data_IF_325962359969
#
_entry.id   IF_325962359969
#
_cell.length_a   1.000
_cell.length_b   1.000
_cell.length_c   1.000
_cell.angle_alpha   90.00
_cell.angle_beta   90.00
_cell.angle_gamma   90.00
#
_symmetry.space_group_name_H-M   'P 1'
#
loop_
_entity.id
_entity.type
_entity.pdbx_description
1 polymer ?
#
# COMPACT_ATOMS: atom_id res chain seq x y z
N UNK A 1 -4.09 -11.75 6.20
CA UNK A 1 -3.79 -12.52 7.31
C UNK A 1 -4.23 -10.67 8.39
N UNK A 2 -3.94 -9.79 7.84
CA UNK A 2 -4.73 -8.47 8.43
C UNK A 2 -6.59 -8.62 8.52
N UNK A 3 -7.23 -8.96 7.90
CA UNK A 3 -8.57 -9.58 8.37
C UNK A 3 -9.30 -10.42 9.17
N UNK A 4 -7.54 -11.52 9.14
CA UNK A 4 -8.12 -12.59 10.34
C UNK A 4 -8.00 -12.32 11.48
N UNK A 5 -6.96 -11.05 11.79
CA UNK A 5 -6.75 -10.37 13.25
C UNK A 5 -7.66 -9.51 13.53
N UNK A 6 -8.17 -8.87 12.35
CA UNK A 6 -10.08 -7.64 12.71
C UNK A 6 -10.88 -8.78 12.86
N UNK A 7 -11.01 -9.88 12.67
CA UNK A 7 -12.01 -10.76 12.60
C UNK A 7 -11.88 -11.52 14.29
N UNK A 8 -10.97 -11.80 14.46
CA UNK A 8 -10.73 -11.69 16.29
C UNK A 8 -11.56 -10.97 17.11
N UNK A 9 -10.12 -9.59 16.76
CA UNK A 9 -11.04 -8.59 17.57
C UNK A 9 -12.39 -8.33 17.55
N UNK A 10 -12.59 -8.13 16.76
CA UNK A 10 -14.51 -8.33 16.46
C UNK A 10 -15.05 -9.02 17.32
N UNK A 11 -14.73 -10.60 17.06
CA UNK A 11 -15.37 -11.45 18.04
C UNK A 11 -15.12 -11.41 19.68
N UNK A 12 -13.63 -10.55 19.79
CA UNK A 12 -13.25 -10.43 21.49
C UNK A 12 -14.35 -9.23 22.11
N UNK A 13 -14.71 -8.14 21.20
CA UNK A 13 -15.21 -6.90 21.71
C UNK A 13 -16.84 -7.10 21.58
N UNK A 14 -17.28 -8.31 20.95
CA UNK A 14 -18.66 -8.74 21.19
C UNK A 14 -18.95 -9.89 21.82
N UNK A 15 -18.01 -10.31 22.23
CA UNK A 15 -18.18 -11.64 23.14
C UNK A 15 -18.75 -12.58 22.58
N UNK A 16 -17.87 -13.15 20.70
CA UNK A 16 -18.54 -14.24 20.21
C UNK A 16 -17.56 -14.86 20.35
N UNK A 17 -18.00 -16.24 20.48
CA UNK A 17 -17.39 -17.47 20.76
C UNK A 17 -17.54 -18.80 19.67
N UNK A 18 -16.88 -19.82 19.35
CA UNK A 18 -17.17 -20.92 18.40
C UNK A 18 -18.61 -21.64 18.94
N UNK A 19 -19.07 -21.37 20.36
CA UNK A 19 -20.51 -21.80 20.17
C UNK A 19 -21.52 -20.48 20.71
N UNK A 20 -21.28 -19.22 20.41
CA UNK A 20 -22.13 -18.70 20.76
C UNK A 20 -21.96 -16.98 19.55
N UNK A 21 -22.67 -17.20 18.44
CA UNK A 21 -22.16 -16.05 17.77
C UNK A 21 -23.15 -14.73 18.78
N UNK A 22 -22.47 -14.01 18.15
CA UNK A 22 -23.28 -12.67 18.65
C UNK A 22 -23.17 -11.83 17.64
N UNK A 23 -24.55 -10.98 17.26
CA UNK A 23 -24.35 -9.85 16.06
C UNK A 23 -23.50 -8.92 16.85
N UNK A 24 -22.74 -7.77 15.84
CA UNK A 24 -21.81 -6.98 15.98
C UNK A 24 -23.27 -5.37 16.20
N UNK A 25 -23.13 -5.00 17.39
CA UNK A 25 -24.54 -3.91 17.09
C UNK A 25 -24.23 -2.61 16.26
N UNK A 26 -22.42 -2.27 15.82
CA UNK A 26 -21.96 -1.41 15.64
C UNK A 26 -20.86 -1.62 14.21
N UNK A 27 -21.39 -0.73 13.75
CA UNK A 27 -20.20 -1.50 12.19
C UNK A 27 -18.59 -1.45 12.68
N UNK A 28 -17.65 -2.39 12.15
CA UNK A 28 -16.11 -2.37 12.48
C UNK A 28 -15.62 -0.82 12.02
N UNK A 29 -15.91 -0.31 11.20
CA UNK A 29 -15.53 1.09 10.74
C UNK A 29 -15.57 2.16 11.46
N UNK A 30 -16.85 1.97 12.43
CA UNK A 30 -17.41 3.49 13.23
C UNK A 30 -16.68 3.16 14.80
N UNK A 31 -16.46 1.75 14.97
CA UNK A 31 -16.02 1.37 16.29
C UNK A 31 -14.31 1.88 16.18
N UNK A 32 -13.72 1.38 14.86
CA UNK A 32 -12.21 1.86 14.21
C UNK A 32 -12.47 3.83 14.52
N UNK A 33 -13.07 4.79 14.47
CA UNK A 33 -13.29 5.91 14.18
C UNK A 33 -12.27 6.91 15.88
N UNK A 34 -11.70 7.51 15.84
CA UNK A 34 -11.28 8.20 17.02
C UNK A 34 -12.37 8.73 18.18
N UNK A 35 -12.50 8.58 19.44
CA UNK A 35 -12.86 9.00 20.03
C UNK A 35 -13.99 9.80 20.15
N UNK A 36 -12.77 10.93 19.44
CA UNK A 36 -13.45 12.56 19.37
C UNK A 36 -14.34 12.44 18.07
N UNK A 37 -14.48 11.23 17.72
CA UNK A 37 -15.71 11.40 16.65
C UNK A 37 -17.23 10.26 16.84
N UNK A 38 -16.73 9.86 18.30
CA UNK A 38 -17.69 8.65 18.87
C UNK A 38 -17.11 7.43 18.48
N UNK A 39 -15.83 6.81 17.76
CA UNK A 39 -15.12 5.58 18.12
C UNK A 39 -14.92 5.11 19.31
N UNK A 40 -14.16 3.97 19.69
CA UNK A 40 -13.58 3.64 20.08
C UNK A 40 -11.78 4.11 20.46
N UNK A 41 -11.22 4.35 18.95
CA UNK A 41 -9.79 4.45 18.56
C UNK A 41 -9.42 3.23 18.34
N UNK A 42 -9.81 2.22 18.20
CA UNK A 42 -9.16 0.92 17.55
C UNK A 42 -8.60 1.38 16.44
N UNK A 43 -7.39 0.42 16.44
CA UNK A 43 -6.74 0.65 14.66
C UNK A 43 -7.03 -0.32 14.02
N UNK A 44 -7.62 0.27 12.60
CA UNK A 44 -8.08 -0.84 12.10
C UNK A 44 -6.68 -1.50 11.41
N UNK A 45 -6.65 -2.93 12.03
CA UNK A 45 -5.72 -3.83 11.58
C UNK A 45 -5.09 -3.56 9.52
N UNK A 46 -5.85 -3.79 8.88
CA UNK A 46 -6.51 -3.39 7.06
C UNK A 46 -5.37 -2.23 7.36
N UNK A 47 -5.97 -0.88 7.50
CA UNK A 47 -5.34 0.24 6.76
C UNK A 47 -3.87 0.50 7.85
N UNK A 48 -3.06 -0.02 8.50
CA UNK A 48 -2.26 0.21 9.42
C UNK A 48 -1.02 -1.07 8.77
N UNK A 49 -1.99 -2.15 8.25
CA UNK A 49 -0.65 -2.80 7.23
C UNK A 49 -0.94 -2.41 6.30
N UNK A 50 -1.93 -2.12 5.09
CA UNK A 50 -1.53 -1.10 4.42
C UNK A 50 -0.21 -0.25 3.94
N UNK A 51 -0.66 1.05 5.19
CA UNK A 51 0.51 2.06 5.82
C UNK A 51 1.94 1.04 6.22
N UNK A 52 1.98 0.11 6.70
CA UNK A 52 3.51 0.03 7.00
C UNK A 52 3.92 -0.72 5.83
N UNK A 53 3.05 -1.57 4.69
CA UNK A 53 3.50 -2.23 3.45
C UNK A 53 4.33 -0.80 2.58
N UNK A 54 3.46 0.61 2.60
CA UNK A 54 3.43 1.63 1.71
C UNK A 54 4.83 2.20 2.33
N UNK A 55 5.13 2.09 3.45
CA UNK A 55 6.54 2.64 4.34
C UNK A 55 7.59 1.57 3.77
N UNK A 56 8.03 0.76 3.27
CA UNK A 56 8.55 -0.28 2.73
C UNK A 56 8.96 0.37 0.77
N UNK A 57 7.77 0.27 0.09
CA UNK A 57 8.05 0.92 -0.89
C UNK A 57 8.73 2.26 -0.86
N UNK A 58 8.10 3.73 -0.17
CA UNK A 58 8.59 4.99 0.29
C UNK A 58 9.95 4.43 0.27
N UNK A 59 10.71 3.46 1.08
CA UNK A 59 12.23 2.98 1.59
C UNK A 59 12.77 3.21 0.16
N UNK A 60 12.30 2.00 -0.83
CA UNK A 60 13.07 1.18 -1.85
C UNK A 60 13.28 2.38 -2.77
N UNK A 61 11.90 3.40 -2.76
CA UNK A 61 12.00 4.83 -3.73
C UNK A 61 13.79 5.43 -3.27
N UNK A 62 13.79 5.37 -2.12
CA UNK A 62 14.87 6.44 -1.68
C UNK A 62 16.03 5.92 -1.08
N UNK A 63 16.20 4.62 -0.64
CA UNK A 63 17.13 3.92 -0.09
C UNK A 63 18.28 3.13 -0.32
N UNK A 64 18.29 3.64 -2.26
CA UNK A 64 19.07 2.45 -3.21
C UNK A 64 20.30 2.87 -3.25
N UNK A 65 21.49 3.01 -1.92
CA UNK A 65 22.81 2.20 -1.38
C UNK A 65 22.47 0.89 -0.40
N UNK A 66 21.44 1.03 0.45
CA UNK A 66 21.62 0.07 1.09
C UNK A 66 21.23 -1.13 0.51
N UNK A 67 21.84 -2.53 0.99
CA UNK A 67 22.11 -3.84 0.54
C UNK A 67 20.67 -4.78 0.56
N UNK A 68 19.99 -4.36 1.45
CA UNK A 68 18.82 -4.92 0.79
C UNK A 68 18.04 -4.30 0.17
N UNK A 69 18.13 -3.18 -0.61
CA UNK A 69 17.44 -3.01 -1.93
C UNK A 69 18.14 -3.31 -3.24
N UNK A 70 19.89 -3.47 -2.84
CA UNK A 70 20.58 -3.89 -3.66
C UNK A 70 20.26 -5.91 -4.16
N UNK A 71 19.72 -6.68 -2.99
CA UNK A 71 19.12 -7.75 -3.34
C UNK A 71 18.03 -7.90 -3.72
N UNK A 72 17.25 -6.90 -3.37
CA UNK A 72 15.78 -6.79 -3.82
C UNK A 72 15.45 -6.66 -5.45
N UNK A 73 16.62 -5.40 -5.59
CA UNK A 73 16.04 -5.10 -7.11
C UNK A 73 17.19 -6.20 -7.89
N UNK A 74 18.40 -7.09 -7.59
CA UNK A 74 18.90 -7.70 -8.64
C UNK A 74 17.85 -9.13 -8.39
N UNK A 75 17.33 -9.33 -7.51
CA UNK A 75 16.28 -10.50 -7.79
C UNK A 75 14.57 -10.13 -8.67
N UNK A 76 14.33 -8.87 -8.35
CA UNK A 76 13.29 -8.62 -9.15
C UNK A 76 13.11 -8.23 -9.91
N UNK A 77 14.24 -7.14 -10.35
CA UNK A 77 14.19 -6.11 -11.21
C UNK A 77 14.04 -5.23 -11.09
N UNK A 78 14.27 -3.99 -11.35
CA UNK A 78 13.79 -2.53 -11.40
C UNK A 78 12.71 -2.14 -12.32
N UNK A 79 11.67 -1.55 -11.96
CA UNK A 79 10.59 -1.26 -12.69
C UNK A 79 10.81 0.38 -13.10
N UNK A 80 9.47 0.66 -13.69
CA UNK A 80 9.40 1.87 -14.68
C UNK A 80 10.07 3.15 -13.13
N UNK A 81 11.14 4.18 -13.79
CA UNK A 81 11.36 5.07 -12.85
C UNK A 81 12.44 4.65 -11.92
N UNK A 82 12.47 3.41 -11.22
CA UNK A 82 13.47 3.14 -10.33
C UNK A 82 12.45 3.35 -9.21
N UNK A 83 11.30 3.41 -8.75
CA UNK A 83 10.41 3.59 -7.60
C UNK A 83 10.08 2.54 -7.29
N UNK A 84 9.31 1.62 -7.88
CA UNK A 84 9.12 -0.01 -7.51
C UNK A 84 9.67 -1.19 -8.28
N UNK A 85 9.49 -2.56 -8.29
CA UNK A 85 10.18 -3.69 -8.91
C UNK A 85 9.14 -3.87 -9.79
N UNK A 86 9.68 -4.75 -10.88
CA UNK A 86 9.05 -5.49 -11.92
C UNK A 86 7.51 -6.45 -10.92
N UNK A 87 6.75 -6.40 -12.02
CA UNK A 87 5.74 -7.32 -11.85
C UNK A 87 6.79 -8.85 -11.41
N UNK A 88 6.36 -9.24 -10.34
CA UNK A 88 7.05 -10.88 -10.40
C UNK A 88 6.01 -11.90 -10.82
N UNK A 89 6.07 -12.45 -11.84
CA UNK A 89 5.09 -13.52 -12.43
C UNK A 89 5.65 -14.93 -12.21
N UNK A 90 6.42 -15.07 -11.10
CA UNK A 90 6.89 -16.63 -10.37
C UNK A 90 5.77 -16.86 -9.98
N UNK A 91 4.98 -18.05 -10.02
CA UNK A 91 4.51 -19.10 -8.94
C UNK A 91 5.12 -19.41 -7.38
N UNK A 92 6.75 -19.79 -7.73
CA UNK A 92 7.33 -20.19 -6.32
C UNK A 92 7.65 -18.65 -5.81
N UNK A 93 7.47 -18.99 -4.31
CA UNK A 93 8.27 -18.25 -2.80
C UNK A 93 7.35 -17.12 -3.08
N UNK A 94 5.75 -17.34 -2.13
CA UNK A 94 5.62 -16.11 -1.53
C UNK A 94 6.42 -15.09 -0.64
N UNK A 95 7.47 -14.66 -1.45
CA UNK A 95 8.34 -13.68 -0.68
C UNK A 95 7.48 -12.10 -0.38
N UNK A 96 7.89 -11.58 0.96
CA UNK A 96 7.64 -10.70 1.90
C UNK A 96 7.29 -9.38 1.01
N UNK A 97 8.21 -9.64 -0.01
CA UNK A 97 8.74 -8.62 -1.28
C UNK A 97 7.34 -8.61 -2.34
N UNK A 98 6.97 -9.56 -2.57
CA UNK A 98 5.47 -9.83 -3.70
C UNK A 98 4.30 -8.79 -3.00
N UNK A 99 4.27 -9.30 -1.45
CA UNK A 99 3.20 -8.48 -1.41
C UNK A 99 3.08 -6.65 -0.96
N UNK A 100 4.27 -6.90 -0.43
CA UNK A 100 4.99 -5.36 -0.26
C UNK A 100 4.66 -4.62 -1.89
N UNK A 101 5.10 -5.07 -2.71
CA UNK A 101 5.05 -4.62 -4.56
C UNK A 101 3.44 -5.01 -4.59
N UNK A 102 2.86 -5.63 -4.03
CA UNK A 102 1.39 -5.63 -4.85
C UNK A 102 1.03 -4.52 -4.34
N UNK A 103 1.15 -3.61 -3.34
CA UNK A 103 0.43 -2.64 -3.19
C UNK A 103 0.49 -1.39 -3.34
N UNK A 104 1.55 -1.78 -4.52
CA UNK A 104 2.26 -0.25 -5.51
C UNK A 104 1.25 0.57 -5.87
N UNK A 105 0.19 0.03 -6.79
CA UNK A 105 -0.72 0.44 -7.18
C UNK A 105 -1.73 1.72 -6.91
N UNK A 106 -2.20 1.14 -5.34
CA UNK A 106 -2.83 2.08 -4.34
C UNK A 106 -1.93 2.87 -3.71
N UNK A 107 -0.55 2.23 -3.34
CA UNK A 107 0.23 3.39 -3.04
C UNK A 107 0.80 4.69 -4.09
N UNK A 108 0.89 4.09 -4.98
CA UNK A 108 1.55 5.61 -6.22
C UNK A 108 0.40 6.86 -6.48
N UNK A 109 -1.00 5.96 -6.02
CA UNK A 109 -1.86 7.22 -5.93
C UNK A 109 -1.77 8.48 -4.96
N UNK A 110 -1.05 8.25 -4.26
CA UNK A 110 -0.77 9.16 -2.96
C UNK A 110 0.73 9.97 -3.25
N UNK A 111 1.04 9.14 -4.18
CA UNK A 111 2.34 10.39 -4.25
C UNK A 111 2.59 11.32 -5.46
N UNK A 112 3.26 12.62 -4.93
CA UNK A 112 3.42 13.78 -6.55
C UNK A 112 4.87 14.03 -6.11
N UNK A 113 5.25 13.60 -7.28
CA UNK A 113 6.77 13.95 -7.92
C UNK A 113 7.01 15.37 -7.97
N UNK A 114 8.09 15.84 -7.35
CA UNK A 114 8.74 17.32 -6.99
C UNK A 114 9.78 17.16 -8.46
N UNK A 115 9.88 17.34 -9.30
CA UNK A 115 10.91 17.63 -10.69
C UNK A 115 11.67 18.39 -10.46
N UNK A 116 13.18 17.60 -10.33
CA UNK A 116 14.66 17.94 -10.20
C UNK A 116 15.01 18.17 -11.58
N UNK A 117 16.12 16.86 -11.09
CA UNK A 117 17.08 16.64 -13.01
C UNK A 117 16.22 15.64 -13.89
N UNK A 118 15.15 15.40 -13.63
CA UNK A 118 14.05 14.76 -14.76
C UNK A 118 14.06 13.77 -14.63
N UNK A 119 14.92 12.63 -14.61
CA UNK A 119 16.18 11.54 -15.00
C UNK A 119 14.95 10.21 -14.32
N UNK A 120 14.38 10.21 -13.09
CA UNK A 120 13.40 8.84 -12.67
C UNK A 120 12.33 9.83 -13.04
N UNK A 121 11.67 10.61 -13.94
CA UNK A 121 10.17 10.94 -13.94
C UNK A 121 9.76 10.32 -15.11
N UNK A 122 9.12 9.55 -15.11
CA UNK A 122 8.08 8.91 -16.30
C UNK A 122 7.01 9.91 -16.86
N UNK A 123 6.95 10.83 -17.66
CA UNK A 123 6.44 11.98 -18.36
C UNK A 123 5.50 11.61 -18.63
N UNK A 124 4.36 10.42 -18.79
CA UNK A 124 3.41 10.25 -18.97
C UNK A 124 2.23 9.99 -17.64
N UNK A 125 2.87 9.13 -16.88
CA UNK A 125 2.43 8.20 -15.88
C UNK A 125 3.01 8.79 -14.73
N UNK A 126 3.76 9.49 -14.30
CA UNK A 126 3.97 10.51 -13.02
C UNK A 126 3.24 11.54 -12.65
N UNK A 127 2.65 11.47 -11.55
CA UNK A 127 2.23 13.12 -11.29
C UNK A 127 2.60 13.90 -11.01
N UNK A 128 3.56 14.66 -11.54
CA UNK A 128 4.57 16.03 -11.43
C UNK A 128 3.95 17.14 -11.96
N UNK A 129 2.85 17.59 -12.42
CA UNK A 129 2.60 18.89 -12.52
C UNK A 129 1.08 18.99 -11.81
N UNK A 130 0.07 17.96 -12.39
CA UNK A 130 -1.17 17.85 -10.96
C UNK A 130 -1.01 17.15 -10.49
N UNK A 131 -2.15 16.40 -9.80
CA UNK A 131 -3.13 15.68 -9.35
C UNK A 131 -3.41 14.23 -10.04
N UNK A 132 -3.55 14.88 -11.28
CA UNK A 132 -3.50 13.44 -12.50
C UNK A 132 -2.40 13.50 -13.19
N UNK A 133 -2.35 12.40 -13.86
CA UNK A 133 -1.01 11.88 -14.52
C UNK A 133 -1.35 12.80 -16.42
N UNK A 134 -0.49 13.11 -16.72
CA UNK A 134 -0.65 13.24 -17.84
C UNK A 134 -1.02 12.74 -19.21
N UNK A 135 -1.23 11.38 -19.06
CA UNK A 135 -1.92 10.23 -19.72
C UNK A 135 -3.62 10.59 -19.80
N UNK A 136 -3.90 10.47 -18.12
CA UNK A 136 -5.12 11.08 -18.30
C UNK A 136 -6.23 12.19 -18.87
N UNK A 137 -4.93 13.51 -18.65
CA UNK A 137 -5.85 14.92 -19.31
C UNK A 137 -4.93 14.74 -20.57
N UNK A 138 -4.21 14.06 -20.92
CA UNK A 138 -4.17 14.53 -22.67
C UNK A 138 -4.25 13.03 -23.37
N UNK A 139 -5.56 11.89 -23.21
CA UNK A 139 -5.24 10.98 -23.79
C UNK A 139 -5.07 10.67 -24.98
N UNK A 140 -5.89 11.56 -25.73
CA UNK A 140 -5.59 12.13 -27.38
C UNK A 140 -4.08 11.96 -27.77
N UNK A 141 -3.40 12.58 -27.02
CA UNK A 141 -1.85 12.94 -27.14
C UNK A 141 -0.47 11.68 -26.81
N UNK A 142 -1.69 10.77 -25.98
CA UNK A 142 -0.64 9.07 -25.67
C UNK A 142 -1.00 8.73 -26.98
N UNK A 143 0.27 8.10 -27.77
CA UNK A 143 0.57 7.34 -28.95
C UNK A 143 1.30 5.93 -27.73
#
# INVERSE_FOLDING_TARGET
MAARLESIQRNFLWGSSEESFKYPLVAWEKVCLPVEMGGLGIRSVVSFNQALLGKWLWKYGHEVTHLWWQVISTKYGEGQGGWCTKVCRRTHGYGLWRSINGEWESFSKHLSSVVGEGTCICFWHDRWISDNTLKDLYLELYV
#
